data_IF_591406249595
#
_entry.id   IF_591406249595
#
_cell.length_a   1.000
_cell.length_b   1.000
_cell.length_c   1.000
_cell.angle_alpha   90.00
_cell.angle_beta   90.00
_cell.angle_gamma   90.00
#
_symmetry.space_group_name_H-M   'P 1'
#
loop_
_entity.id
_entity.type
_entity.pdbx_description
1 polymer ?
#
# COMPACT_ATOMS: atom_id res chain seq x y z
N UNK A 1 -17.47 -9.11 15.71
CA UNK A 1 -17.53 -7.74 15.42
C UNK A 1 -18.64 -6.52 15.51
N UNK A 2 -18.63 -5.61 16.33
CA UNK A 2 -19.58 -4.35 16.04
C UNK A 2 -19.39 -3.72 14.99
N UNK A 3 -21.00 -3.61 14.14
CA UNK A 3 -21.05 -2.78 12.56
C UNK A 3 -20.36 -1.51 13.25
N UNK A 4 -19.41 -0.85 12.30
CA UNK A 4 -18.13 0.33 12.26
C UNK A 4 -18.62 0.94 10.97
N UNK A 5 -18.53 2.37 10.82
CA UNK A 5 -18.48 3.31 9.82
C UNK A 5 -16.91 3.50 9.67
N UNK A 6 -16.52 2.75 8.47
CA UNK A 6 -15.14 3.40 8.02
C UNK A 6 -15.15 4.45 7.28
N UNK A 7 -14.30 5.40 6.83
CA UNK A 7 -13.49 6.10 5.56
C UNK A 7 -12.46 5.70 5.75
N UNK A 8 -12.67 5.24 3.95
CA UNK A 8 -11.69 4.96 3.44
C UNK A 8 -10.98 6.13 2.46
N UNK A 9 -9.94 6.71 2.66
CA UNK A 9 -9.53 7.55 1.06
C UNK A 9 -8.82 6.84 0.75
N UNK A 10 -8.72 7.25 -0.70
CA UNK A 10 -8.09 6.28 -1.88
C UNK A 10 -8.45 4.93 -2.19
N UNK A 11 -10.09 4.89 -2.06
CA UNK A 11 -10.54 3.56 -2.03
C UNK A 11 -10.57 2.96 -3.38
N UNK A 12 -10.64 3.64 -4.19
CA UNK A 12 -10.89 3.28 -6.08
C UNK A 12 -9.34 2.65 -6.21
N UNK A 13 -8.34 3.01 -5.39
CA UNK A 13 -6.89 2.73 -6.13
C UNK A 13 -6.48 0.82 -5.82
N UNK A 14 -5.19 0.80 -5.51
CA UNK A 14 -4.60 -0.83 -5.40
C UNK A 14 -5.02 -1.53 -4.33
N UNK A 15 -4.58 -1.17 -3.26
CA UNK A 15 -5.27 -1.30 -1.59
C UNK A 15 -6.80 -1.13 -1.73
N UNK A 16 -7.05 0.02 -1.94
CA UNK A 16 -7.89 0.56 -1.21
C UNK A 16 -9.38 -0.48 -1.33
N UNK A 17 -9.74 -0.76 -2.93
CA UNK A 17 -10.55 -1.12 -3.58
C UNK A 17 -10.40 -2.94 -2.77
N UNK A 18 -9.63 -3.64 -2.69
CA UNK A 18 -9.69 -4.60 -1.78
C UNK A 18 -9.65 -4.61 -0.36
N UNK A 19 -9.37 -3.56 0.30
CA UNK A 19 -9.84 -3.05 1.71
C UNK A 19 -11.05 -3.16 1.69
N UNK A 20 -11.86 -2.13 0.72
CA UNK A 20 -12.90 -1.95 0.34
C UNK A 20 -14.16 -2.81 0.53
N UNK A 21 -13.87 -3.93 -0.44
CA UNK A 21 -14.21 -5.48 -0.63
C UNK A 21 -14.73 -6.28 1.03
N UNK A 22 -12.85 -6.22 1.89
CA UNK A 22 -12.80 -6.82 2.72
C UNK A 22 -14.07 -6.06 3.87
N UNK A 23 -13.48 -5.41 3.90
CA UNK A 23 -14.61 -4.43 5.24
C UNK A 23 -16.13 -4.39 4.73
N UNK A 24 -16.40 -4.84 3.68
CA UNK A 24 -18.09 -4.79 3.35
C UNK A 24 -18.37 -5.90 4.02
N UNK A 25 -17.54 -7.52 3.24
CA UNK A 25 -17.82 -8.55 4.19
C UNK A 25 -17.66 -8.72 5.31
N UNK A 26 -17.28 -7.65 6.05
CA UNK A 26 -17.13 -8.16 7.69
C UNK A 26 -18.00 -7.08 8.32
N UNK A 27 -18.84 -6.53 7.45
CA UNK A 27 -20.33 -6.46 8.08
C UNK A 27 -19.95 -5.18 8.27
N UNK A 28 -19.13 -3.64 7.62
CA UNK A 28 -19.24 -2.49 7.82
C UNK A 28 -20.00 -1.24 7.20
N UNK A 29 -20.16 -0.32 7.59
CA UNK A 29 -20.55 0.63 6.37
C UNK A 29 -19.07 1.01 6.25
N UNK A 30 -19.18 1.33 4.92
CA UNK A 30 -17.79 1.57 4.14
C UNK A 30 -18.07 3.14 3.41
N UNK A 31 -17.57 4.12 3.48
CA UNK A 31 -17.55 5.37 2.75
C UNK A 31 -16.25 5.56 2.02
N UNK A 32 -15.85 5.43 0.88
CA UNK A 32 -14.79 5.49 0.24
C UNK A 32 -14.95 7.09 -0.13
N UNK A 33 -13.65 7.62 -0.17
CA UNK A 33 -13.51 9.34 -0.51
C UNK A 33 -12.20 8.66 -1.76
N UNK A 34 -12.33 9.68 -2.63
CA UNK A 34 -11.02 9.26 -4.18
C UNK A 34 -11.35 10.01 -4.95
N UNK A 35 -10.70 10.95 -5.68
CA UNK A 35 -10.26 12.10 -6.78
C UNK A 35 -10.48 11.16 -7.84
N UNK A 36 -10.40 9.64 -7.99
CA UNK A 36 -10.67 9.01 -10.02
C UNK A 36 -9.28 9.28 -10.33
N UNK A 37 -8.24 9.64 -9.37
CA UNK A 37 -7.08 9.93 -10.34
C UNK A 37 -6.64 8.60 -11.29
N UNK A 38 -6.73 7.33 -10.79
CA UNK A 38 -6.50 5.95 -11.97
C UNK A 38 -8.13 5.64 -12.33
N UNK A 39 -9.40 6.10 -12.39
CA UNK A 39 -10.32 5.66 -12.39
C UNK A 39 -11.33 4.95 -11.88
N UNK A 40 -12.16 4.74 -11.74
CA UNK A 40 -13.26 4.26 -10.52
C UNK A 40 -13.60 3.23 -10.68
N UNK A 41 -13.26 2.38 -11.58
CA UNK A 41 -14.06 0.67 -12.36
C UNK A 41 -13.90 -0.23 -10.80
N UNK A 42 -12.57 -0.16 -10.37
CA UNK A 42 -12.57 -1.01 -9.05
C UNK A 42 -13.33 -0.42 -8.15
N UNK A 43 -14.29 0.20 -7.78
CA UNK A 43 -15.73 0.18 -6.82
C UNK A 43 -16.92 -0.06 -7.54
N UNK A 44 -17.19 -0.23 -9.10
CA UNK A 44 -18.35 -0.34 -9.39
C UNK A 44 -19.31 -1.35 -8.87
N UNK A 45 -18.26 -2.94 -8.85
CA UNK A 45 -19.29 -4.63 -7.79
C UNK A 45 -19.53 -3.59 -6.43
N UNK A 46 -19.22 -2.72 -5.71
CA UNK A 46 -19.79 -2.46 -5.25
C UNK A 46 -20.87 -1.55 -4.80
N UNK A 47 -21.42 -0.69 -5.75
CA UNK A 47 -22.88 -0.10 -5.60
C UNK A 47 -24.16 -0.91 -5.13
N UNK A 48 -24.19 -2.17 -5.60
CA UNK A 48 -25.35 -2.80 -5.08
C UNK A 48 -25.53 -2.97 -3.54
N UNK A 49 -24.34 -2.79 -2.98
CA UNK A 49 -23.92 -3.39 -1.32
C UNK A 49 -24.90 -1.94 -0.37
N UNK A 50 -25.76 -2.22 0.36
CA UNK A 50 -26.59 -0.72 0.71
C UNK A 50 -25.62 -0.29 1.89
N UNK A 51 -24.48 -1.40 2.19
CA UNK A 51 -23.36 -0.17 3.31
C UNK A 51 -22.21 -0.18 2.59
N UNK A 52 -22.39 0.36 1.19
CA UNK A 52 -21.25 1.04 0.54
C UNK A 52 -21.74 2.40 0.18
N UNK A 53 -20.67 3.16 0.03
CA UNK A 53 -21.17 4.90 -0.14
C UNK A 53 -19.61 5.11 -0.45
N UNK A 54 -19.73 6.39 -1.47
CA UNK A 54 -18.94 6.96 -1.99
C UNK A 54 -18.89 8.50 -2.91
N UNK A 55 -17.65 9.21 -2.65
CA UNK A 55 -17.97 10.35 -2.68
C UNK A 55 -16.59 10.77 -3.50
N UNK A 56 -16.51 11.16 -4.79
CA UNK A 56 -15.82 12.03 -5.69
C UNK A 56 -15.38 13.25 -4.95
N UNK A 57 -14.11 13.40 -4.18
CA UNK A 57 -13.49 14.07 -3.25
C UNK A 57 -11.88 14.63 -3.67
N UNK A 58 -11.37 15.56 -3.42
CA UNK A 58 -9.83 15.49 -3.71
C UNK A 58 -9.58 15.71 -2.07
N UNK A 59 -8.56 14.64 -1.38
CA UNK A 59 -8.28 14.98 0.50
C UNK A 59 -7.34 16.35 0.36
N UNK A 60 -7.18 17.25 -0.33
CA UNK A 60 -6.49 18.18 -0.45
C UNK A 60 -7.62 19.35 -0.19
N UNK A 61 -8.26 18.89 -0.36
CA UNK A 61 -9.88 20.29 -0.22
C UNK A 61 -9.99 20.29 1.43
N UNK A 62 -10.30 21.32 1.92
CA UNK A 62 -10.72 21.62 2.99
C UNK A 62 -12.17 21.05 3.70
N UNK A 63 -12.37 20.52 3.16
CA UNK A 63 -13.76 19.66 3.62
C UNK A 63 -14.15 18.30 3.03
N UNK A 64 -12.87 17.88 2.47
CA UNK A 64 -13.44 16.99 1.61
C UNK A 64 -13.68 15.68 2.19
N UNK A 65 -13.34 15.18 3.68
CA UNK A 65 -14.14 14.76 4.72
C UNK A 65 -15.39 14.60 4.74
N UNK A 66 -15.36 15.77 5.23
CA UNK A 66 -16.66 16.05 6.13
C UNK A 66 -18.49 16.12 5.09
N UNK A 67 -17.83 17.42 3.76
CA UNK A 67 -19.22 16.74 2.68
C UNK A 67 -18.53 15.87 1.89
N UNK A 68 -18.67 15.04 2.35
CA UNK A 68 -18.47 13.09 1.27
C UNK A 68 -18.89 12.37 2.65
N UNK A 69 -19.43 12.92 3.67
CA UNK A 69 -20.34 12.18 4.54
C UNK A 69 -21.61 11.74 4.02
N UNK A 70 -22.14 10.46 3.99
CA UNK A 70 -23.65 10.79 3.71
C UNK A 70 -24.53 11.12 4.80
N UNK A 71 -25.57 11.68 4.59
CA UNK A 71 -26.42 12.68 5.70
C UNK A 71 -27.39 11.62 6.37
N UNK A 72 -27.58 10.30 5.93
CA UNK A 72 -28.08 9.42 6.65
C UNK A 72 -27.46 8.20 7.64
N UNK A 73 -26.25 8.51 7.62
CA UNK A 73 -25.05 7.34 8.04
C UNK A 73 -24.55 7.91 9.27
N UNK A 74 -24.73 7.20 10.47
CA UNK A 74 -23.77 8.02 11.67
C UNK A 74 -22.56 8.15 11.26
N UNK A 75 -21.98 9.12 11.72
CA UNK A 75 -20.47 9.41 11.87
C UNK A 75 -19.74 8.37 11.44
N UNK A 76 -18.59 8.70 11.13
CA UNK A 76 -17.43 7.53 11.06
C UNK A 76 -16.86 7.37 12.81
N UNK A 77 -16.22 6.06 13.03
CA UNK A 77 -15.71 5.43 14.09
C UNK A 77 -14.52 5.56 13.39
N UNK A 78 -14.15 5.20 12.52
CA UNK A 78 -12.30 5.08 11.87
C UNK A 78 -12.41 5.93 10.61
N UNK A 79 -11.16 6.45 10.29
CA UNK A 79 -11.02 7.14 9.08
C UNK A 79 -9.76 5.79 8.41
N UNK A 80 -9.37 5.09 7.38
CA UNK A 80 -8.24 4.63 6.82
C UNK A 80 -7.66 5.42 5.76
N UNK A 81 -6.66 6.20 6.20
CA UNK A 81 -6.11 7.05 4.91
C UNK A 81 -5.40 6.34 4.38
N UNK A 82 -5.73 6.21 2.72
CA UNK A 82 -4.41 5.56 2.18
C UNK A 82 -4.07 6.44 0.83
N UNK A 83 -4.98 7.61 0.64
CA UNK A 83 -4.75 8.52 -0.55
C UNK A 83 -3.63 9.26 -0.37
N UNK A 84 -3.17 9.21 -1.33
CA UNK A 84 -1.37 10.22 -1.83
C UNK A 84 -0.99 9.82 -3.15
N UNK A 85 0.02 10.10 -3.31
CA UNK A 85 1.28 9.61 -4.34
C UNK A 85 2.47 8.90 -3.87
N UNK A 86 2.00 7.58 -4.66
CA UNK A 86 2.63 6.65 -3.96
C UNK A 86 4.09 6.10 -5.09
N UNK A 87 5.05 6.06 -3.68
CA UNK A 87 6.20 5.45 -4.84
C UNK A 87 7.26 6.22 -5.04
N UNK A 88 8.62 5.52 -5.20
CA UNK A 88 9.68 6.86 -5.76
C UNK A 88 9.43 7.49 -7.03
N UNK A 89 9.45 6.45 -8.26
CA UNK A 89 9.40 7.27 -9.45
C UNK A 89 8.60 8.31 -9.07
N UNK A 90 7.15 8.06 -8.88
CA UNK A 90 5.79 9.04 -9.09
C UNK A 90 6.32 10.29 -8.36
N UNK A 91 6.73 10.10 -7.11
CA UNK A 91 6.72 11.42 -6.17
C UNK A 91 8.18 12.03 -6.82
N UNK A 92 9.01 11.42 -7.55
CA UNK A 92 10.23 12.00 -7.92
C UNK A 92 9.83 12.79 -9.48
N UNK A 93 8.84 12.70 -9.93
CA UNK A 93 8.33 13.15 -11.22
C UNK A 93 7.74 14.54 -11.33
N UNK A 94 7.05 14.29 -10.28
CA UNK A 94 6.30 15.40 -9.71
C UNK A 94 6.56 16.48 -8.60
N UNK A 95 7.84 16.07 -8.07
CA UNK A 95 8.73 17.02 -7.40
C UNK A 95 8.25 17.31 -5.73
N UNK A 96 9.04 17.79 -4.93
CA UNK A 96 8.97 17.86 -3.80
C UNK A 96 7.60 18.92 -3.25
N UNK A 97 7.01 20.15 -3.82
CA UNK A 97 5.94 20.39 -3.24
C UNK A 97 5.15 19.62 -3.37
N UNK A 98 4.63 19.27 -4.44
CA UNK A 98 3.65 18.21 -4.85
C UNK A 98 3.54 16.89 -3.76
N UNK A 99 4.89 16.59 -4.22
CA UNK A 99 4.43 15.32 -3.18
C UNK A 99 4.08 15.15 -1.32
N UNK A 100 4.69 16.43 -0.99
CA UNK A 100 4.42 17.34 0.33
C UNK A 100 2.97 17.87 0.65
N UNK A 101 2.30 18.26 -0.79
CA UNK A 101 1.21 18.59 -1.13
C UNK A 101 -0.02 17.84 -0.53
N UNK A 102 0.18 16.63 -1.08
CA UNK A 102 -0.23 15.17 -1.37
C UNK A 102 -0.33 14.04 -0.19
N UNK A 103 0.77 14.16 0.03
CA UNK A 103 1.33 13.40 1.34
C UNK A 103 1.27 13.56 2.65
N UNK A 104 1.96 14.97 2.80
CA UNK A 104 1.82 15.30 4.40
C UNK A 104 0.76 16.47 4.50
N UNK A 105 0.77 17.42 3.58
CA UNK A 105 -0.59 18.44 3.60
C UNK A 105 -2.33 17.68 3.83
N UNK A 106 -2.46 17.11 2.51
CA UNK A 106 -3.29 16.16 2.77
C UNK A 106 -3.83 15.23 4.04
N UNK A 107 -2.98 14.59 4.79
CA UNK A 107 -2.81 14.08 5.38
C UNK A 107 -3.24 14.44 6.84
N UNK A 108 -2.47 15.54 7.01
CA UNK A 108 -2.95 16.86 8.43
C UNK A 108 -4.12 16.92 7.86
N UNK A 109 -4.58 17.66 7.12
CA UNK A 109 -6.05 17.98 6.89
C UNK A 109 -7.25 17.03 6.67
N UNK A 110 -6.76 16.10 6.39
CA UNK A 110 -7.98 14.59 6.73
C UNK A 110 -8.05 14.31 8.78
N UNK A 111 -7.08 14.42 8.62
CA UNK A 111 -6.84 14.22 10.53
C UNK A 111 -7.42 15.03 11.29
N UNK A 112 -7.35 16.39 10.90
CA UNK A 112 -7.89 17.66 11.12
C UNK A 112 -9.63 17.71 11.37
N UNK A 113 -10.02 17.05 10.06
CA UNK A 113 -11.65 16.96 9.94
C UNK A 113 -11.72 15.87 10.44
N UNK A 114 -11.42 14.63 10.65
CA UNK A 114 -11.54 13.50 11.75
C UNK A 114 -11.94 14.20 12.97
N UNK A 115 -10.69 14.68 13.67
CA UNK A 115 -10.61 15.18 14.93
C UNK A 115 -11.70 15.90 15.28
N UNK A 116 -12.65 16.86 14.09
CA UNK A 116 -13.49 17.42 13.98
C UNK A 116 -14.88 16.55 14.09
N UNK A 117 -14.88 15.56 13.62
CA UNK A 117 -16.18 14.66 13.76
C UNK A 117 -15.92 14.06 14.75
N UNK A 118 -14.98 14.13 15.73
CA UNK A 118 -15.17 12.80 16.92
C UNK A 118 -14.77 11.57 16.36
N UNK A 119 -14.03 11.41 15.33
CA UNK A 119 -13.30 9.82 15.12
C UNK A 119 -12.64 9.34 15.87
N UNK A 120 -12.60 8.11 16.64
CA UNK A 120 -11.42 7.62 17.45
C UNK A 120 -10.73 7.29 17.03
N UNK A 121 -10.24 6.78 15.71
CA UNK A 121 -9.14 5.85 15.04
C UNK A 121 -8.62 6.76 13.83
N UNK A 122 -7.81 6.54 13.47
CA UNK A 122 -7.15 7.01 12.18
C UNK A 122 -5.97 5.75 12.02
N UNK A 123 -6.16 4.99 11.08
CA UNK A 123 -5.33 4.08 10.39
C UNK A 123 -4.53 4.29 9.15
N UNK A 124 -2.81 4.65 8.92
CA UNK A 124 -2.21 5.34 8.53
C UNK A 124 -1.50 4.00 7.57
N UNK A 125 -1.45 4.84 6.13
CA UNK A 125 -0.67 3.47 5.06
C UNK A 125 0.94 4.28 5.49
N UNK A 126 1.81 3.88 5.79
CA UNK A 126 2.97 4.43 5.68
C UNK A 126 4.24 3.35 5.07
N UNK A 127 5.35 3.17 5.04
CA UNK A 127 6.26 2.13 4.28
C UNK A 127 7.32 1.65 4.96
N UNK A 128 7.94 0.78 4.58
CA UNK A 128 9.37 0.24 5.15
C UNK A 128 10.42 0.66 4.84
N UNK A 129 10.05 1.57 3.66
CA UNK A 129 11.30 2.55 2.82
C UNK A 129 11.73 3.66 3.65
N UNK A 130 11.47 3.47 4.67
CA UNK A 130 11.68 4.61 5.83
C UNK A 130 12.94 4.27 6.63
N UNK A 131 13.44 2.86 6.46
CA UNK A 131 14.45 2.44 7.18
C UNK A 131 15.92 2.87 6.93
N UNK A 132 16.66 2.98 7.52
CA UNK A 132 18.15 2.43 7.24
C UNK A 132 18.40 1.27 6.98
N UNK A 133 19.32 0.53 6.06
CA UNK A 133 19.73 -0.46 6.33
C UNK A 133 20.29 -0.37 7.54
N UNK A 134 20.47 -1.97 7.56
CA UNK A 134 20.70 -2.78 9.12
C UNK A 134 22.03 -2.65 9.10
N UNK A 135 22.42 -1.79 10.21
CA UNK A 135 23.90 -2.37 10.37
C UNK A 135 25.07 -3.34 10.68
N UNK A 136 23.98 -4.28 11.43
CA UNK A 136 24.47 -5.64 11.95
C UNK A 136 24.11 -6.52 10.81
N UNK A 137 23.39 -6.40 9.81
CA UNK A 137 23.17 -7.49 8.76
C UNK A 137 21.80 -8.22 9.15
N UNK A 138 21.15 -8.06 10.55
CA UNK A 138 19.93 -8.35 10.70
C UNK A 138 18.86 -7.80 10.18
N UNK A 139 17.77 -7.94 10.43
CA UNK A 139 15.98 -7.65 10.14
C UNK A 139 15.93 -6.46 10.79
N UNK A 140 15.35 -4.89 10.33
CA UNK A 140 14.78 -4.22 10.96
C UNK A 140 13.70 -4.15 11.19
N UNK A 141 13.22 -3.04 12.39
CA UNK A 141 12.09 -3.29 13.33
C UNK A 141 11.33 -1.81 13.08
N UNK A 142 10.71 -1.86 13.63
CA UNK A 142 9.46 -0.38 14.09
C UNK A 142 10.46 0.12 15.22
N UNK A 143 11.67 -0.05 15.67
CA UNK A 143 12.77 0.48 16.80
C UNK A 143 13.69 1.46 16.09
N UNK A 144 14.10 0.63 14.84
CA UNK A 144 15.29 0.82 13.93
C UNK A 144 15.73 2.17 13.15
N UNK A 145 16.31 2.65 13.12
CA UNK A 145 16.85 4.53 12.64
C UNK A 145 16.14 4.41 11.59
N UNK A 146 15.45 5.50 10.86
CA UNK A 146 15.04 6.07 9.66
C UNK A 146 15.91 6.89 9.07
N UNK A 147 15.89 6.16 7.84
CA UNK A 147 16.81 7.09 6.77
C UNK A 147 16.60 7.49 5.62
N UNK A 148 15.50 8.31 5.33
CA UNK A 148 14.80 8.39 4.03
C UNK A 148 16.08 8.63 2.62
N UNK A 149 15.71 7.79 1.99
CA UNK A 149 16.07 7.71 0.69
C UNK A 149 15.76 8.54 -0.84
N UNK A 150 14.66 8.96 -0.34
CA UNK A 150 13.32 9.22 -1.63
C UNK A 150 12.74 10.32 -1.01
N UNK A 151 11.82 10.96 -1.70
CA UNK A 151 11.04 12.18 -1.54
C UNK A 151 9.89 11.21 -1.12
N UNK A 152 9.54 9.60 -1.25
CA UNK A 152 8.44 9.39 -0.97
C UNK A 152 8.60 9.42 0.25
N UNK A 153 9.65 8.08 0.78
CA UNK A 153 10.02 7.92 2.45
C UNK A 153 9.92 9.66 3.33
N UNK A 154 10.42 10.51 2.61
CA UNK A 154 10.64 11.60 3.45
C UNK A 154 8.90 12.43 3.79
N UNK A 155 8.51 12.17 2.88
CA UNK A 155 7.15 12.63 2.70
C UNK A 155 6.24 12.00 4.07
N UNK A 156 6.64 10.08 4.13
CA UNK A 156 5.53 9.14 4.85
C UNK A 156 6.35 9.40 6.04
N UNK A 157 7.70 9.98 6.71
CA UNK A 157 7.90 10.00 7.79
C UNK A 157 7.43 11.45 8.35
N UNK A 158 7.53 12.48 7.91
CA UNK A 158 7.25 14.04 7.82
C UNK A 158 5.57 13.38 8.54
N UNK A 159 4.57 12.88 7.65
CA UNK A 159 3.27 12.57 7.84
C UNK A 159 3.10 11.58 9.40
N UNK A 160 3.90 10.48 9.73
CA UNK A 160 3.88 10.03 10.92
C UNK A 160 4.30 10.79 12.10
N UNK A 161 5.15 11.62 11.99
CA UNK A 161 5.48 12.41 12.80
C UNK A 161 4.46 12.99 13.77
N UNK A 162 3.86 14.21 11.93
CA UNK A 162 2.65 14.93 12.40
C UNK A 162 1.76 13.94 13.24
N UNK A 163 1.50 12.45 12.69
CA UNK A 163 0.04 11.35 13.37
C UNK A 163 0.22 11.54 15.06
N UNK A 164 1.59 11.17 15.01
CA UNK A 164 2.15 10.56 15.99
C UNK A 164 2.08 12.03 17.23
N UNK A 165 2.14 12.75 17.05
CA UNK A 165 2.17 14.25 18.05
C UNK A 165 0.85 15.05 17.87
N UNK A 166 -0.08 14.26 17.60
CA UNK A 166 -1.84 14.15 17.99
C UNK A 166 -2.17 13.76 19.09
N UNK A 167 -3.35 14.24 19.99
CA UNK A 167 -3.90 14.20 20.75
C UNK A 167 -5.56 13.92 20.50
N UNK A 168 -6.08 13.86 19.24
CA UNK A 168 -7.46 13.39 18.50
C UNK A 168 -7.41 11.93 18.28
N UNK A 169 -7.89 11.76 17.68
CA UNK A 169 -8.08 10.39 17.18
C UNK A 169 -6.94 9.39 17.16
N UNK A 170 -6.80 8.05 17.35
CA UNK A 170 -5.98 7.53 17.94
C UNK A 170 -5.86 6.97 16.53
N UNK A 171 -4.03 7.43 16.38
CA UNK A 171 -3.11 6.83 15.14
C UNK A 171 -2.54 5.72 15.28
N UNK A 172 -2.87 5.00 14.49
CA UNK A 172 -1.78 3.37 14.06
C UNK A 172 -1.41 3.54 12.73
N UNK A 173 -0.06 2.99 12.89
CA UNK A 173 0.58 3.64 11.10
C UNK A 173 1.17 2.30 10.61
N UNK A 174 0.66 1.55 10.00
CA UNK A 174 1.38 0.49 9.01
C UNK A 174 2.39 0.75 8.04
N UNK A 175 3.96 0.21 8.28
CA UNK A 175 4.95 0.40 7.27
C UNK A 175 4.40 -0.78 6.72
N UNK A 176 4.26 -0.91 5.47
CA UNK A 176 3.68 -1.80 4.73
C UNK A 176 5.25 -2.14 3.76
N UNK A 177 5.45 -3.16 3.83
CA UNK A 177 6.05 -3.77 2.99
C UNK A 177 6.34 -3.93 1.73
N UNK A 178 6.58 -4.28 0.49
CA UNK A 178 6.47 -4.13 -0.93
C UNK A 178 4.82 -5.04 -1.31
N UNK A 179 4.23 -4.24 -1.85
CA UNK A 179 2.91 -4.79 -2.10
C UNK A 179 3.21 -5.64 -3.55
N UNK A 180 2.29 -6.43 -3.57
CA UNK A 180 2.15 -7.06 -4.89
C UNK A 180 0.87 -8.06 -4.92
N UNK A 181 0.31 -8.72 -6.17
CA UNK A 181 -1.01 -9.36 -6.67
C UNK A 181 -1.74 -8.83 -7.24
N UNK A 182 -2.80 -9.09 -7.59
CA UNK A 182 -3.61 -8.75 -8.54
C UNK A 182 -5.05 -7.95 -7.76
N UNK A 183 -5.73 -7.10 -8.25
CA UNK A 183 -6.57 -6.33 -7.58
C UNK A 183 -7.34 -5.69 -9.19
N UNK A 184 -8.73 -5.28 -8.08
CA UNK A 184 -9.60 -4.32 -9.59
C UNK A 184 -8.97 -2.96 -9.93
N UNK A 185 -7.57 -2.47 -9.19
CA UNK A 185 -7.24 -1.47 -10.07
C UNK A 185 -5.48 -2.27 -9.68
N UNK A 186 -5.29 -3.29 -10.73
CA UNK A 186 -3.70 -3.83 -10.56
C UNK A 186 -2.78 -2.84 -10.68
N UNK A 187 -1.35 -3.16 -10.03
CA UNK A 187 -0.34 -2.20 -10.14
C UNK A 187 0.62 -3.01 -11.22
N UNK A 188 1.01 -2.55 -12.70
CA UNK A 188 2.30 -3.58 -12.90
C UNK A 188 3.55 -2.59 -13.11
N UNK A 189 3.77 -1.28 -12.10
CA UNK A 189 4.36 -0.87 -12.04
C UNK A 189 5.13 -1.05 -10.47
N UNK A 190 5.11 -2.27 -9.96
CA UNK A 190 5.30 -2.83 -8.71
C UNK A 190 6.11 -4.12 -9.20
N UNK A 191 7.45 -3.66 -8.27
CA UNK A 191 8.29 -5.11 -8.74
C UNK A 191 8.00 -6.32 -9.29
N UNK A 192 7.27 -6.93 -8.57
CA UNK A 192 6.81 -8.68 -8.56
C UNK A 192 6.03 -8.20 -9.93
N UNK A 193 5.24 -8.16 -9.79
CA UNK A 193 4.31 -7.61 -10.30
C UNK A 193 4.42 -7.05 -12.57
N UNK A 194 5.35 -6.10 -12.05
CA UNK A 194 6.40 -5.84 -13.91
C UNK A 194 7.16 -7.19 -13.80
N UNK A 195 8.02 -7.63 -13.06
CA UNK A 195 8.57 -8.67 -13.84
C UNK A 195 7.86 -9.99 -14.14
N UNK A 196 6.51 -9.80 -13.58
CA UNK A 196 5.83 -11.22 -14.31
C UNK A 196 5.10 -10.57 -15.43
N UNK A 197 4.88 -9.41 -15.79
CA UNK A 197 4.07 -8.97 -16.65
C UNK A 197 5.41 -8.97 -18.31
N UNK A 198 7.05 -8.53 -17.73
CA UNK A 198 7.73 -8.41 -18.70
C UNK A 198 8.19 -9.93 -19.15
N UNK A 199 7.89 -10.71 -18.10
CA UNK A 199 8.33 -12.09 -18.47
C UNK A 199 7.58 -13.04 -19.29
N UNK A 200 6.07 -12.75 -19.13
CA UNK A 200 4.90 -12.96 -19.83
C UNK A 200 4.54 -12.44 -21.49
N UNK A 201 5.15 -10.62 -21.22
CA UNK A 201 5.12 -10.49 -22.79
C UNK A 201 5.82 -10.12 -23.49
N UNK A 202 6.92 -9.77 -23.11
CA UNK A 202 8.27 -10.08 -23.58
C UNK A 202 9.50 -11.07 -23.73
N UNK A 203 8.86 -11.98 -22.77
CA UNK A 203 10.25 -13.29 -22.48
C UNK A 203 11.02 -12.93 -22.57
N UNK A 204 11.67 -11.74 -21.97
CA UNK A 204 12.65 -11.79 -21.27
C UNK A 204 12.79 -10.42 -19.83
N UNK A 205 13.58 -10.64 -19.21
CA UNK A 205 13.92 -10.05 -17.68
C UNK A 205 15.37 -9.32 -17.96
N UNK A 206 15.48 -8.19 -17.34
CA UNK A 206 16.30 -7.38 -17.10
C UNK A 206 16.50 -7.46 -15.60
N UNK A 207 17.14 -7.94 -14.80
CA UNK A 207 17.82 -7.74 -13.80
C UNK A 207 18.65 -6.87 -12.98
N UNK A 208 18.40 -6.35 -12.31
CA UNK A 208 19.17 -4.89 -11.27
C UNK A 208 19.60 -5.59 -10.25
N UNK A 209 21.14 -5.61 -9.75
CA UNK A 209 21.65 -5.60 -8.34
C UNK A 209 20.57 -7.10 -7.72
N UNK A 210 20.85 -8.04 -8.17
CA UNK A 210 20.13 -9.76 -8.11
C UNK A 210 20.02 -9.75 -6.67
N UNK A 211 21.43 -9.52 -5.94
CA UNK A 211 21.07 -10.04 -4.54
C UNK A 211 20.82 -9.26 -3.40
N UNK A 212 20.29 -7.91 -3.73
CA UNK A 212 19.03 -7.20 -2.86
C UNK A 212 18.22 -8.10 -2.30
N UNK A 213 17.52 -8.07 -1.06
CA UNK A 213 16.58 -8.52 -0.47
C UNK A 213 15.41 -7.24 -0.59
N UNK A 214 14.73 -7.65 -0.41
CA UNK A 214 13.47 -6.90 0.29
C UNK A 214 12.42 -7.45 0.71
N UNK A 215 11.42 -6.82 1.86
CA UNK A 215 10.06 -7.31 2.11
C UNK A 215 9.24 -7.68 1.30
N UNK A 216 8.51 -7.98 0.99
CA UNK A 216 7.28 -8.50 0.23
C UNK A 216 5.64 -8.82 1.02
N UNK A 217 4.68 -8.11 0.44
CA UNK A 217 3.35 -8.89 1.12
C UNK A 217 2.07 -8.33 -0.06
N UNK A 218 1.84 -9.48 -0.18
CA UNK A 218 0.73 -10.07 -0.92
C UNK A 218 -0.73 -8.32 -0.53
N UNK A 219 -0.80 -7.84 -1.55
CA UNK A 219 -2.17 -6.78 -1.40
C UNK A 219 -3.43 -7.52 -0.80
N UNK A 220 -4.02 -8.61 -0.70
CA UNK A 220 -5.18 -8.92 -0.47
C UNK A 220 -4.72 -9.30 1.83
N UNK A 221 -3.42 -9.44 2.14
CA UNK A 221 -3.03 -9.65 3.24
C UNK A 221 -2.65 -8.12 3.47
N UNK A 222 -2.83 -7.17 3.04
CA UNK A 222 -2.50 -5.50 3.21
C UNK A 222 -3.71 -5.34 3.93
N UNK A 223 -4.61 -5.83 3.05
CA UNK A 223 -6.13 -5.26 3.13
C UNK A 223 -6.41 -6.09 4.88
N UNK A 224 -6.32 -7.10 5.06
CA UNK A 224 -6.48 -8.07 5.90
C UNK A 224 -5.30 -7.32 7.41
N UNK A 225 -4.40 -6.97 6.83
CA UNK A 225 -3.85 -6.26 8.44
C UNK A 225 -4.23 -5.45 8.69
N UNK A 226 -4.53 -4.30 7.73
CA UNK A 226 -5.02 -3.37 7.97
C UNK A 226 -6.68 -3.07 8.80
N UNK A 227 -7.07 -3.84 8.54
CA UNK A 227 -8.57 -4.34 9.18
C UNK A 227 -8.16 -4.47 10.80
N UNK A 228 -7.48 -5.93 10.63
CA UNK A 228 -6.93 -5.78 12.16
C UNK A 228 -6.85 -4.75 13.34
N UNK A 229 -6.40 -3.15 12.19
CA UNK A 229 -6.04 -2.41 13.65
C UNK A 229 -7.53 -1.86 13.69
N UNK A 230 -8.49 -1.79 13.28
CA UNK A 230 -10.06 -1.32 13.72
C UNK A 230 -10.31 -2.02 14.99
N UNK A 231 -9.87 -3.02 15.56
CA UNK A 231 -10.23 -3.68 16.66
C UNK A 231 -8.84 -3.59 17.66
N UNK A 232 -7.99 -3.04 17.25
CA UNK A 232 -6.69 -3.19 18.71
C UNK A 232 -6.99 -2.40 19.71
N UNK A 233 -7.10 -2.24 21.17
CA UNK A 233 -7.24 -1.82 22.16
C UNK A 233 -6.80 -0.19 21.74
N UNK A 234 -7.58 0.68 21.65
CA UNK A 234 -7.26 2.05 22.01
C UNK A 234 -5.82 2.82 22.41
N UNK A 235 -6.07 2.25 23.61
CA UNK A 235 -4.77 2.61 24.58
C UNK A 235 -3.64 2.23 24.36
N UNK A 236 -3.66 0.91 23.80
CA UNK A 236 -2.17 -0.13 23.42
C UNK A 236 -2.12 0.87 21.93
N UNK A 237 -3.19 0.96 20.99
CA UNK A 237 -2.46 1.21 19.67
C UNK A 237 -2.59 2.34 19.32
N UNK A 238 -2.42 3.97 20.16
CA UNK A 238 -2.51 5.12 19.88
C UNK A 238 -0.47 4.98 19.99
N UNK A 239 -0.77 6.05 18.48
CA UNK A 239 0.87 6.28 18.20
C UNK A 239 1.90 5.19 18.03
N UNK A 240 1.35 4.03 17.72
CA UNK A 240 1.96 2.58 17.64
C UNK A 240 1.97 2.39 16.31
N UNK A 241 3.45 2.22 16.21
CA UNK A 241 3.55 1.91 14.10
C UNK A 241 4.26 0.07 14.20
N UNK A 242 3.06 -0.25 13.15
CA UNK A 242 3.33 -2.18 13.07
C UNK A 242 4.14 -1.87 11.75
N UNK A 243 5.55 -2.94 11.38
CA UNK A 243 5.51 -3.04 10.21
C UNK A 243 4.48 -4.41 9.50
N UNK A 244 3.91 -4.49 8.16
CA UNK A 244 2.49 -4.93 7.76
C UNK A 244 3.56 -6.21 6.54
N UNK A 245 3.91 -7.18 7.23
CA UNK A 245 4.47 -8.39 5.73
C UNK A 245 4.83 -9.63 6.67
N UNK A 246 5.30 -10.20 6.44
CA UNK A 246 5.68 -11.43 7.02
C UNK A 246 7.39 -11.84 6.77
N UNK A 247 7.68 -12.55 7.25
CA UNK A 247 9.43 -12.70 8.03
C UNK A 247 9.61 -13.79 6.76
N UNK A 248 8.75 -14.37 5.96
CA UNK A 248 8.69 -15.29 5.16
C UNK A 248 8.56 -14.18 3.65
N UNK A 249 8.20 -13.19 4.11
CA UNK A 249 8.25 -11.89 2.52
C UNK A 249 9.43 -11.84 2.10
N UNK A 250 10.56 -12.28 2.96
CA UNK A 250 11.83 -11.78 2.94
C UNK A 250 12.69 -12.13 1.32
N UNK A 251 12.80 -11.33 0.50
CA UNK A 251 13.47 -12.43 -0.99
C UNK A 251 14.19 -11.55 -1.84
N UNK A 252 15.29 -12.21 -2.37
CA UNK A 252 15.99 -11.41 -3.08
C UNK A 252 15.37 -11.30 -4.35
N UNK A 253 15.65 -10.70 -5.13
CA UNK A 253 15.03 -10.44 -6.89
C UNK A 253 15.58 -12.45 -7.69
N UNK A 254 16.61 -12.69 -7.00
CA UNK A 254 16.76 -13.66 -7.52
C UNK A 254 15.67 -14.73 -7.23
N UNK A 255 15.36 -15.07 -5.74
CA UNK A 255 14.43 -15.80 -5.68
C UNK A 255 13.11 -15.55 -6.40
N UNK A 256 12.56 -14.30 -6.68
CA UNK A 256 11.71 -13.97 -7.68
C UNK A 256 11.64 -14.58 -8.78
N UNK A 257 13.09 -14.15 -9.29
CA UNK A 257 13.09 -14.50 -11.06
C UNK A 257 12.55 -16.44 -11.21
N UNK A 258 13.47 -16.79 -10.17
CA UNK A 258 13.15 -18.39 -10.21
C UNK A 258 12.00 -18.94 -9.76
N UNK A 259 11.33 -18.01 -9.12
CA UNK A 259 9.17 -18.26 -9.06
C UNK A 259 8.92 -18.18 -10.64
N UNK A 260 9.48 -16.71 -11.13
CA UNK A 260 8.91 -16.42 -12.16
C UNK A 260 9.21 -17.68 -13.14
N UNK A 261 10.84 -17.89 -13.81
CA UNK A 261 11.32 -19.31 -14.68
C UNK A 261 10.42 -20.45 -14.17
N UNK A 262 9.85 -20.86 -13.12
CA UNK A 262 9.14 -22.32 -12.88
C UNK A 262 7.62 -22.09 -13.23
N UNK A 263 7.52 -20.72 -13.47
CA UNK A 263 6.03 -20.80 -14.30
C UNK A 263 5.91 -20.28 -15.83
N UNK A 264 7.35 -19.70 -16.09
CA UNK A 264 7.46 -19.54 -17.45
C UNK A 264 8.86 -19.72 -17.97
N UNK A 265 9.30 -21.01 -18.56
CA UNK A 265 10.43 -21.64 -18.24
C UNK A 265 11.25 -21.43 -19.60
N UNK A 266 10.55 -20.32 -20.56
CA UNK A 266 11.37 -19.71 -21.91
C UNK A 266 11.71 -18.24 -21.80
N UNK A 267 11.67 -18.04 -20.75
CA UNK A 267 12.32 -16.77 -20.61
C UNK A 267 13.95 -16.45 -20.66
N UNK A 268 14.08 -15.63 -21.23
CA UNK A 268 15.79 -15.27 -21.18
C UNK A 268 15.67 -14.19 -19.60
N UNK A 269 16.67 -14.64 -19.27
CA UNK A 269 17.13 -13.66 -17.94
C UNK A 269 18.74 -13.03 -17.75
N UNK A 270 18.82 -11.70 -18.22
CA UNK A 270 20.19 -11.35 -18.58
C UNK A 270 20.00 -10.25 -17.10
N UNK A 271 21.11 -10.58 -16.37
CA UNK A 271 21.68 -9.80 -15.21
C UNK A 271 22.41 -8.74 -15.35
N UNK A 272 22.72 -7.63 -14.70
CA UNK A 272 23.28 -6.08 -15.14
C UNK A 272 23.64 -5.55 -13.44
N UNK A 273 25.14 -5.39 -13.01
CA UNK A 273 25.20 -4.05 -12.37
C UNK A 273 24.84 -2.68 -12.39
N UNK A 274 24.13 -2.10 -12.07
CA UNK A 274 24.33 -0.63 -12.08
C UNK A 274 25.29 -0.03 -11.07
N UNK A 275 26.36 0.89 -11.89
CA UNK A 275 27.28 1.56 -11.78
C UNK A 275 26.76 2.74 -10.71
N UNK A 276 25.60 3.61 -11.59
CA UNK A 276 25.14 4.79 -11.10
C UNK A 276 23.21 4.55 -10.81
N UNK A 277 22.78 5.46 -9.86
CA UNK A 277 21.58 5.44 -9.64
C UNK A 277 20.67 4.00 -9.50
N UNK A 278 19.27 4.11 -9.03
CA UNK A 278 18.80 3.06 -8.56
C UNK A 278 18.32 2.52 -6.96
N UNK A 279 17.32 2.15 -6.79
CA UNK A 279 17.07 1.65 -5.28
C UNK A 279 18.11 0.69 -4.77
N UNK A 280 19.27 1.09 -3.85
CA UNK A 280 20.45 -0.14 -3.94
C UNK A 280 19.82 -0.76 -1.89
N UNK A 281 19.20 -0.24 -1.35
CA UNK A 281 18.41 -1.03 -0.41
C UNK A 281 18.74 -2.26 -0.26
N UNK A 282 19.29 -2.58 0.43
CA UNK A 282 19.16 -4.35 0.78
C UNK A 282 18.70 -3.93 1.95
N UNK A 283 17.21 -4.96 2.61
CA UNK A 283 16.87 -4.65 3.60
C UNK A 283 15.99 -6.10 3.94
N UNK A 284 16.13 -6.37 4.77
CA UNK A 284 15.03 -7.38 5.52
C UNK A 284 14.50 -6.64 6.84
N UNK A 285 13.23 -7.25 6.83
CA UNK A 285 12.50 -6.13 8.06
C UNK A 285 11.70 -7.87 9.06
N UNK A 286 11.54 -7.55 10.07
CA UNK A 286 11.46 -8.42 11.36
C UNK A 286 9.34 -7.92 11.47
N UNK A 287 8.51 -8.88 11.89
CA UNK A 287 7.18 -8.53 11.51
C UNK A 287 6.87 -9.33 12.61
N UNK A 288 7.76 -9.32 13.70
CA UNK A 288 7.12 -10.10 14.93
C UNK A 288 5.78 -8.88 15.58
N UNK A 289 6.34 -7.94 15.81
CA UNK A 289 5.15 -6.82 16.71
C UNK A 289 4.23 -6.82 16.26
N UNK A 290 3.51 -6.76 14.67
CA UNK A 290 1.84 -7.12 14.58
C UNK A 290 1.49 -8.72 14.29
N UNK A 291 2.56 -9.77 14.32
CA UNK A 291 2.29 -11.09 14.70
C UNK A 291 1.64 -10.79 16.46
N UNK A 292 2.55 -11.03 17.52
CA UNK A 292 2.70 -10.81 18.77
C UNK A 292 1.51 -10.03 19.12
N UNK A 293 1.20 -8.92 18.56
CA UNK A 293 0.62 -7.61 19.12
C UNK A 293 -1.13 -7.62 18.58
N UNK A 294 -1.06 -7.66 17.29
CA UNK A 294 -2.11 -8.03 16.76
C UNK A 294 -2.72 -9.25 15.56
N UNK A 295 -2.09 -10.45 16.17
CA UNK A 295 -2.49 -11.58 16.06
C UNK A 295 -2.35 -11.79 14.00
N UNK A 296 -1.66 -11.02 13.78
CA UNK A 296 -1.50 -10.88 12.16
C UNK A 296 -0.30 -12.16 11.77
N UNK A 297 -0.96 -13.00 10.35
CA UNK A 297 -0.09 -13.80 9.70
C UNK A 297 -0.52 -13.38 8.52
N UNK A 298 0.23 -13.49 7.47
CA UNK A 298 0.49 -13.29 6.17
C UNK A 298 -0.18 -14.95 5.63
N UNK A 299 -0.78 -14.73 4.51
CA UNK A 299 -1.73 -16.32 3.67
C UNK A 299 -1.33 -16.28 2.74
N UNK A 300 -0.46 -15.49 2.12
CA UNK A 300 -0.43 -15.59 0.62
C UNK A 300 1.50 -15.16 0.22
N UNK A 301 1.78 -16.02 -0.07
CA UNK A 301 3.52 -15.88 -0.64
C UNK A 301 3.64 -15.38 -2.38
N UNK A 302 4.98 -15.01 -2.17
CA UNK A 302 4.99 -14.38 -3.64
C UNK A 302 5.09 -15.38 -4.84
N UNK A 303 4.98 -16.88 -4.81
CA UNK A 303 5.09 -17.99 -5.60
C UNK A 303 3.41 -17.63 -6.23
N UNK A 304 2.16 -17.63 -4.62
CA UNK A 304 0.60 -17.65 -5.27
C UNK A 304 0.61 -16.34 -6.28
N UNK A 305 1.59 -15.04 -5.44
CA UNK A 305 1.34 -13.64 -6.81
C UNK A 305 1.85 -14.02 -7.83
N UNK A 306 2.83 -14.50 -7.93
CA UNK A 306 3.53 -14.93 -9.42
C UNK A 306 2.08 -15.86 -10.03
N UNK A 307 1.72 -16.63 -9.58
CA UNK A 307 0.49 -17.55 -10.28
C UNK A 307 -0.27 -17.17 -10.89
N UNK A 308 -1.48 -16.35 -10.13
CA UNK A 308 -2.40 -15.33 -10.17
C UNK A 308 -2.51 -14.42 -11.24
N UNK A 309 -0.91 -13.73 -11.20
CA UNK A 309 -0.25 -12.56 -12.36
C UNK A 309 -0.33 -13.13 -13.38
N UNK A 310 0.45 -14.31 -13.73
CA UNK A 310 0.16 -15.43 -14.95
C UNK A 310 -0.75 -15.80 -15.33
N UNK A 311 -1.89 -16.29 -14.43
CA UNK A 311 -3.29 -16.93 -14.94
C UNK A 311 -4.17 -15.73 -15.65
N UNK A 312 -4.07 -14.59 -14.68
CA UNK A 312 -4.63 -13.19 -15.30
C UNK A 312 -3.74 -13.14 -16.03
N UNK A 313 -2.98 -12.94 -17.21
CA UNK A 313 -2.26 -12.47 -18.16
C UNK A 313 -2.58 -13.35 -18.93
N UNK A 314 -2.81 -14.67 -19.08
CA UNK A 314 -2.96 -15.77 -19.94
C UNK A 314 -4.94 -15.88 -20.26
N UNK A 315 -5.44 -16.00 -19.31
CA UNK A 315 -6.69 -15.66 -19.32
C UNK A 315 -6.70 -14.20 -20.64
N UNK A 316 -6.33 -13.26 -20.42
CA UNK A 316 -6.76 -12.02 -21.31
C UNK A 316 -7.29 -10.98 -20.62
N UNK A 317 -8.18 -11.82 -19.46
CA UNK A 317 -8.70 -10.51 -18.48
C UNK A 317 -8.43 -9.36 -18.98
N UNK A 318 -6.52 -9.34 -18.44
CA UNK A 318 -6.32 -7.81 -19.18
C UNK A 318 -5.54 -7.41 -20.11
N UNK A 319 -6.63 -6.93 -20.84
CA UNK A 319 -6.68 -6.62 -22.32
C UNK A 319 -5.14 -5.94 -22.45
N UNK A 320 -4.76 -5.03 -21.83
CA UNK A 320 -3.44 -4.21 -22.10
C UNK A 320 -3.18 -3.58 -21.12
N UNK A 321 -2.30 -4.36 -20.34
CA UNK A 321 -1.50 -4.02 -19.28
C UNK A 321 -0.48 -2.91 -18.92
N UNK A 322 -0.17 -2.97 -20.50
CA UNK A 322 0.33 -1.04 -20.03
C UNK A 322 -0.19 -0.08 -20.06
N UNK A 323 -1.59 0.06 -20.14
CA UNK A 323 -2.57 0.95 -20.15
C UNK A 323 -2.53 1.75 -18.42
N UNK A 324 -2.13 3.16 -18.85
CA UNK A 324 -1.65 3.99 -17.35
C UNK A 324 -2.36 3.82 -16.94
N UNK A 325 -4.16 3.63 -16.53
CA UNK A 325 -4.71 2.91 -15.30
C UNK A 325 -3.69 2.25 -14.49
N UNK A 326 -2.89 1.01 -15.19
CA UNK A 326 -1.93 0.20 -14.32
C UNK A 326 -1.08 0.33 -13.75
N UNK A 327 -0.68 1.76 -13.97
CA UNK A 327 0.74 2.68 -13.29
C UNK A 327 0.40 3.68 -12.39
N UNK A 328 1.13 4.37 -11.27
CA UNK A 328 0.97 5.41 -10.75
C UNK A 328 1.86 6.57 -11.03
N UNK A 329 3.23 5.84 -11.96
CA UNK A 329 4.32 6.18 -12.53
C UNK A 329 4.73 5.66 -14.26
N UNK A 330 4.89 6.42 -15.01
CA UNK A 330 5.53 5.79 -16.56
C UNK A 330 6.94 5.25 -15.94
N UNK A 331 7.10 4.35 -15.87
CA UNK A 331 8.37 4.08 -15.80
C UNK A 331 9.19 4.22 -16.81
N UNK A 332 10.19 4.86 -16.61
CA UNK A 332 11.70 4.63 -17.35
C UNK A 332 12.34 3.59 -16.11
N UNK A 333 12.09 2.85 -16.42
CA UNK A 333 13.33 1.45 -16.25
C UNK A 333 14.10 1.96 -17.71
N UNK A 334 15.01 2.71 -18.12
CA UNK A 334 16.22 2.62 -18.87
C UNK A 334 17.30 2.27 -18.24
#
# INVERSE_FOLDING_TARGET
MSEKHIVVTGGAGYIGSLLTAHLLRLGHRVTVIDNLLFGGESLLTFFSDPNFYFSKADVTEKRSLRDSLPRNVPKPDTVIHLAGIVGFPACQAIGKQATWHYNVEATQNIYEQAAGLGVERFLYASTYSVYAPSTDGGPVNEESPLKPESLYAESKIAAEEYLRSQSGPAPVLFRLATVYGIAPRTRFDLVVNQFVLDAFTRRELLIYQRGYSRSFIHVLDVARGLALGLDAPLEKARGQVYNLGSDEGNYTKDQIVALIIKRLPEIIVEYKNLTFGGDKRDITVSFDKIRRELGFTATLTVDDGVRELVSALKTGLIRNPYDERYRNAHFIVQ
#
